data_IF_614444532985
#
_entry.id   IF_614444532985
#
_cell.length_a   1.000
_cell.length_b   1.000
_cell.length_c   1.000
_cell.angle_alpha   90.00
_cell.angle_beta   90.00
_cell.angle_gamma   90.00
#
_symmetry.space_group_name_H-M   'P 1'
#
loop_
_entity.id
_entity.type
_entity.pdbx_description
1 polymer ?
#
# COMPACT_ATOMS: atom_id res chain seq x y z
N UNK A 1 -39.20 -4.71 0.53
CA UNK A 1 -39.33 -5.41 -0.25
C UNK A 1 -40.13 -6.77 0.43
N UNK A 2 -40.64 -6.61 1.42
CA UNK A 2 -41.20 -7.87 2.44
C UNK A 2 -40.40 -8.90 2.13
N UNK A 3 -39.49 -9.13 2.19
CA UNK A 3 -39.13 -10.85 1.80
C UNK A 3 -39.16 -11.42 3.27
N UNK A 4 -39.80 -12.43 3.03
CA UNK A 4 -40.53 -13.52 4.25
C UNK A 4 -39.94 -14.93 4.25
N UNK A 5 -39.79 -15.74 4.52
CA UNK A 5 -39.85 -17.02 4.72
C UNK A 5 -40.69 -17.56 5.71
N UNK A 6 -41.54 -19.16 5.66
CA UNK A 6 -41.41 -19.81 6.39
C UNK A 6 -40.78 -20.44 7.66
N UNK A 7 -40.83 -20.44 8.80
CA UNK A 7 -39.91 -20.56 9.89
C UNK A 7 -40.12 -22.31 9.84
N UNK A 8 -39.55 -22.84 10.74
CA UNK A 8 -39.64 -24.48 11.18
C UNK A 8 -41.11 -24.45 12.07
N UNK A 9 -41.36 -23.42 12.82
CA UNK A 9 -42.91 -23.41 13.49
C UNK A 9 -44.14 -22.67 12.14
N UNK A 10 -43.95 -22.83 11.34
CA UNK A 10 -44.98 -22.14 10.58
C UNK A 10 -45.34 -21.21 10.26
N UNK A 11 -44.72 -20.71 10.83
CA UNK A 11 -45.06 -18.99 11.14
C UNK A 11 -44.17 -18.21 10.02
N UNK A 12 -44.41 -17.19 9.37
CA UNK A 12 -44.00 -15.94 8.65
C UNK A 12 -43.09 -15.59 9.25
N UNK A 13 -41.70 -15.32 8.88
CA UNK A 13 -40.62 -14.66 9.47
C UNK A 13 -39.80 -13.52 8.49
N UNK A 14 -39.26 -13.00 8.82
CA UNK A 14 -38.26 -11.53 8.13
C UNK A 14 -36.85 -12.79 8.10
N UNK A 15 -36.10 -12.18 6.88
CA UNK A 15 -35.12 -12.90 6.69
C UNK A 15 -33.96 -12.21 7.18
N UNK A 16 -33.02 -12.37 7.49
CA UNK A 16 -31.38 -11.78 8.01
C UNK A 16 -30.52 -11.18 6.49
N UNK A 17 -30.54 -10.41 6.77
CA UNK A 17 -29.81 -9.79 5.06
C UNK A 17 -28.22 -8.92 5.66
N UNK A 18 -27.57 -9.25 4.66
CA UNK A 18 -26.33 -8.24 4.78
C UNK A 18 -25.89 -7.94 3.01
N UNK A 19 -25.15 -6.30 3.14
CA UNK A 19 -24.91 -6.35 1.88
C UNK A 19 -23.80 -4.88 2.31
N UNK A 20 -22.61 -5.29 1.56
CA UNK A 20 -21.05 -5.54 1.86
C UNK A 20 -20.15 -4.81 0.34
N UNK A 21 -19.30 -3.53 0.12
CA UNK A 21 -19.13 -3.55 -1.32
C UNK A 21 -17.56 -3.17 -0.98
N UNK A 22 -17.13 -3.31 -2.24
CA UNK A 22 -15.22 -2.85 -2.27
C UNK A 22 -15.33 -1.99 -3.69
N UNK A 23 -14.54 -1.12 -3.52
CA UNK A 23 -14.41 0.16 -4.84
C UNK A 23 -13.06 0.49 -5.21
N UNK A 24 -12.89 1.20 -6.64
CA UNK A 24 -11.89 1.26 -6.90
C UNK A 24 -11.38 2.81 -6.21
N UNK A 25 -11.51 2.68 -4.98
CA UNK A 25 -11.03 4.01 -4.12
C UNK A 25 -9.58 3.47 -3.59
N UNK A 26 -9.81 2.18 -3.38
CA UNK A 26 -8.21 0.79 -2.57
C UNK A 26 -7.55 1.12 -3.79
N UNK A 27 -7.33 2.20 -4.77
CA UNK A 27 -5.77 2.00 -5.73
C UNK A 27 -6.03 3.84 -5.39
N UNK A 28 -7.01 3.99 -5.38
CA UNK A 28 -6.37 5.93 -4.83
C UNK A 28 -5.64 5.47 -3.04
N UNK A 29 -5.84 4.94 -2.36
CA UNK A 29 -5.46 4.16 -0.84
C UNK A 29 -3.95 3.56 -1.34
N UNK A 30 -3.82 2.89 -2.23
CA UNK A 30 -2.71 2.33 -2.58
C UNK A 30 -1.87 3.20 -3.26
N UNK A 31 -2.32 3.92 -4.22
CA UNK A 31 -1.30 4.97 -4.56
C UNK A 31 -0.69 5.96 -3.74
N UNK A 32 -1.77 6.46 -2.98
CA UNK A 32 -1.27 7.65 -1.69
C UNK A 32 0.02 6.38 -0.63
N UNK A 33 -0.58 5.56 -0.12
CA UNK A 33 0.06 4.91 0.44
C UNK A 33 1.83 4.44 0.40
N UNK A 34 1.91 4.02 -1.02
CA UNK A 34 3.36 3.97 -1.21
C UNK A 34 4.20 4.67 -2.02
N UNK A 35 2.87 5.64 -2.85
CA UNK A 35 3.66 6.53 -3.80
C UNK A 35 4.83 7.59 -2.91
N UNK A 36 5.90 8.34 -4.05
CA UNK A 36 7.09 9.07 -3.87
C UNK A 36 7.40 9.93 -4.41
N UNK A 37 8.44 10.44 -4.20
CA UNK A 37 8.83 11.87 -5.18
C UNK A 37 9.19 11.18 -6.27
N UNK A 38 9.09 10.14 -6.48
CA UNK A 38 9.65 9.48 -7.97
C UNK A 38 8.36 9.29 -8.60
N UNK A 39 7.44 9.15 -8.12
CA UNK A 39 5.82 8.57 -9.00
C UNK A 39 5.26 7.36 -8.40
N UNK A 40 4.94 6.66 -8.50
CA UNK A 40 4.19 5.30 -8.46
C UNK A 40 5.35 4.64 -7.94
N UNK A 41 4.68 3.65 -6.66
CA UNK A 41 5.39 2.19 -6.27
C UNK A 41 4.44 1.67 -6.16
N UNK A 42 4.41 0.62 -7.23
CA UNK A 42 3.17 -0.65 -7.27
C UNK A 42 3.71 -1.96 -6.50
N UNK A 43 2.94 -2.68 -5.71
CA UNK A 43 2.87 -3.91 -5.55
C UNK A 43 2.97 -4.76 -6.40
N UNK A 44 4.10 -5.64 -6.38
CA UNK A 44 3.92 -6.58 -7.23
C UNK A 44 3.13 -7.21 -7.47
N UNK A 45 1.88 -7.83 -7.02
CA UNK A 45 0.94 -9.08 -6.83
C UNK A 45 -0.48 -7.67 -7.78
N UNK A 46 0.08 -6.55 -7.64
CA UNK A 46 -1.69 -5.62 -8.87
C UNK A 46 -0.24 -4.79 -9.67
N UNK A 47 1.16 -5.07 -9.87
CA UNK A 47 1.95 -4.21 -10.75
C UNK A 47 1.13 -4.82 -12.14
N UNK A 48 1.31 -3.92 -13.21
CA UNK A 48 0.57 -4.08 -14.37
C UNK A 48 2.12 -5.41 -15.22
N UNK A 49 2.98 -4.36 -14.93
CA UNK A 49 4.15 -4.61 -15.00
C UNK A 49 4.95 -5.20 -14.19
N UNK A 50 6.14 -6.52 -13.95
CA UNK A 50 6.78 -6.64 -12.52
C UNK A 50 7.95 -5.88 -12.95
N UNK A 51 8.80 -6.66 -13.89
CA UNK A 51 10.26 -6.67 -14.43
C UNK A 51 10.48 -5.84 -15.91
N UNK A 52 10.81 -4.93 -15.97
CA UNK A 52 11.26 -3.87 -16.93
C UNK A 52 13.14 -4.55 -17.18
N UNK A 53 13.15 -4.68 -18.54
CA UNK A 53 14.56 -5.27 -18.96
C UNK A 53 14.68 -3.67 -20.06
N UNK A 54 16.27 -3.10 -19.29
CA UNK A 54 16.76 -2.33 -20.32
C UNK A 54 17.94 -2.80 -20.63
N UNK A 55 18.34 -2.62 -22.11
CA UNK A 55 19.60 -2.55 -22.73
C UNK A 55 20.43 -1.50 -22.03
N UNK A 56 21.53 -1.60 -21.73
CA UNK A 56 22.23 -0.34 -21.43
C UNK A 56 23.88 -0.32 -22.62
N UNK A 57 23.67 0.21 -23.49
CA UNK A 57 24.65 0.37 -24.54
C UNK A 57 25.80 0.90 -24.04
N UNK A 58 27.01 0.41 -24.45
CA UNK A 58 28.25 1.22 -24.35
C UNK A 58 29.45 1.48 -25.91
N UNK A 59 29.74 2.48 -25.81
CA UNK A 59 30.21 2.92 -27.23
C UNK A 59 31.28 1.35 -27.63
N UNK A 60 31.67 1.23 -28.99
CA UNK A 60 32.00 0.08 -29.67
C UNK A 60 31.90 -1.26 -29.14
N UNK A 61 30.74 -1.43 -28.70
CA UNK A 61 30.05 -2.87 -28.56
C UNK A 61 28.93 -3.31 -29.21
N UNK A 62 28.85 -4.25 -29.31
CA UNK A 62 27.77 -4.72 -30.51
C UNK A 62 26.64 -5.11 -29.85
N UNK A 63 25.35 -3.64 -29.85
CA UNK A 63 24.10 -3.83 -29.63
C UNK A 63 23.15 -4.28 -29.30
N UNK A 64 23.50 -5.06 -30.76
CA UNK A 64 22.32 -6.23 -31.47
C UNK A 64 22.61 -7.52 -30.45
N UNK A 65 24.04 -8.03 -29.71
CA UNK A 65 24.10 -8.94 -28.36
C UNK A 65 23.59 -8.69 -27.41
N UNK A 66 23.50 -7.27 -26.85
CA UNK A 66 23.02 -7.02 -25.45
C UNK A 66 21.64 -7.01 -25.98
N UNK A 67 20.80 -6.68 -26.57
CA UNK A 67 19.46 -6.49 -27.32
C UNK A 67 18.78 -8.38 -27.16
N UNK A 68 19.86 -8.89 -28.01
CA UNK A 68 19.37 -10.24 -27.61
C UNK A 68 19.43 -11.35 -26.26
N UNK A 69 20.45 -11.21 -25.41
CA UNK A 69 20.24 -11.30 -23.98
C UNK A 69 18.96 -10.83 -23.60
N UNK A 70 18.63 -9.49 -23.67
CA UNK A 70 17.76 -8.94 -22.97
C UNK A 70 16.14 -9.81 -23.23
N UNK A 71 16.18 -9.90 -24.66
CA UNK A 71 14.87 -10.69 -25.22
C UNK A 71 14.88 -11.77 -24.39
N UNK A 72 16.00 -12.74 -24.34
CA UNK A 72 16.46 -13.92 -23.53
C UNK A 72 15.87 -14.04 -22.02
N UNK A 73 16.06 -12.95 -21.62
CA UNK A 73 15.83 -12.57 -20.24
C UNK A 73 14.01 -12.42 -20.31
N UNK A 74 13.84 -11.53 -20.86
CA UNK A 74 12.54 -11.47 -20.84
C UNK A 74 11.47 -12.77 -21.03
N UNK A 75 11.93 -13.71 -21.76
CA UNK A 75 11.34 -14.83 -22.37
C UNK A 75 11.20 -15.55 -21.13
N UNK A 76 12.58 -15.31 -20.54
CA UNK A 76 12.69 -17.07 -19.50
C UNK A 76 11.88 -15.96 -18.22
N UNK A 77 11.86 -14.88 -17.80
CA UNK A 77 10.82 -14.16 -16.91
C UNK A 77 9.61 -14.72 -17.33
N UNK A 78 9.36 -14.43 -18.52
CA UNK A 78 7.29 -14.87 -18.70
C UNK A 78 7.22 -15.90 -18.69
N UNK A 79 8.52 -16.80 -19.24
CA UNK A 79 8.27 -19.31 -18.69
C UNK A 79 7.48 -18.81 -17.83
N UNK A 80 8.05 -18.10 -16.51
CA UNK A 80 7.97 -18.47 -15.22
C UNK A 80 7.01 -17.95 -14.60
N UNK A 81 6.07 -16.82 -15.08
CA UNK A 81 4.81 -16.37 -14.80
C UNK A 81 5.29 -15.18 -14.19
N UNK A 82 6.34 -14.27 -14.62
CA UNK A 82 6.75 -12.78 -14.03
C UNK A 82 6.22 -12.36 -15.35
N UNK A 83 5.30 -11.18 -14.86
CA UNK A 83 5.15 -9.97 -15.93
C UNK A 83 6.19 -8.86 -16.14
N UNK A 84 6.84 -9.55 -17.45
CA UNK A 84 8.05 -8.99 -17.85
C UNK A 84 8.05 -8.09 -19.48
N UNK A 85 9.28 -7.20 -19.60
CA UNK A 85 9.31 -6.44 -20.70
C UNK A 85 10.62 -5.67 -20.86
N UNK A 86 10.73 -5.36 -22.21
CA UNK A 86 12.10 -5.14 -22.72
C UNK A 86 11.80 -3.80 -23.43
N UNK A 87 12.57 -2.85 -22.75
CA UNK A 87 12.18 -1.37 -23.27
C UNK A 87 13.90 -1.00 -24.05
N UNK A 88 13.54 -1.25 -26.07
CA UNK A 88 14.40 -1.41 -26.84
C UNK A 88 14.41 0.11 -27.81
N UNK A 89 13.30 1.10 -27.25
CA UNK A 89 13.54 2.21 -27.59
C UNK A 89 14.91 3.04 -27.38
N UNK A 90 15.71 3.35 -28.94
CA UNK A 90 16.92 3.76 -29.03
C UNK A 90 17.03 5.12 -29.05
N UNK A 91 15.85 5.82 -29.28
CA UNK A 91 15.92 7.32 -29.48
C UNK A 91 15.42 8.13 -27.96
N UNK A 92 15.85 6.95 -26.85
CA UNK A 92 15.56 7.55 -25.22
C UNK A 92 17.48 6.79 -24.87
N UNK A 93 18.00 8.14 -23.82
CA UNK A 93 19.05 7.47 -22.68
C UNK A 93 18.64 6.20 -21.89
N UNK A 94 19.71 5.79 -21.51
CA UNK A 94 18.99 4.54 -20.53
C UNK A 94 18.40 5.20 -18.98
N UNK A 95 19.63 6.22 -18.87
CA UNK A 95 19.16 7.34 -17.29
C UNK A 95 17.80 7.59 -17.49
N UNK A 96 16.90 7.73 -18.90
CA UNK A 96 15.36 8.62 -19.18
C UNK A 96 14.84 7.16 -19.12
N UNK A 97 14.97 6.01 -19.70
CA UNK A 97 14.16 4.81 -19.57
C UNK A 97 13.85 4.65 -17.91
N UNK A 98 14.98 5.02 -17.29
CA UNK A 98 15.26 4.25 -15.92
C UNK A 98 13.92 5.38 -14.90
N UNK A 99 13.72 6.49 -15.54
CA UNK A 99 12.98 7.36 -14.76
C UNK A 99 11.67 7.36 -15.32
N UNK A 100 11.66 6.82 -16.51
CA UNK A 100 9.91 6.48 -17.13
C UNK A 100 9.25 5.29 -16.21
N UNK A 101 10.12 4.32 -16.16
CA UNK A 101 9.62 3.56 -15.73
C UNK A 101 9.68 3.49 -14.15
N UNK A 102 10.60 4.68 -13.01
CA UNK A 102 10.15 4.35 -12.49
C UNK A 102 9.06 5.53 -11.63
N UNK A 103 8.60 6.17 -12.83
CA UNK A 103 7.43 7.30 -12.72
C UNK A 103 6.33 6.11 -12.40
N UNK A 104 5.88 4.95 -13.40
CA UNK A 104 5.44 4.22 -13.75
C UNK A 104 4.84 3.16 -12.30
N UNK A 105 6.01 2.99 -11.78
CA UNK A 105 6.50 2.14 -10.41
C UNK A 105 6.31 0.76 -10.70
N UNK A 106 6.98 0.72 -11.66
CA UNK A 106 7.60 -0.74 -12.33
C UNK A 106 8.52 -1.49 -10.53
N UNK A 107 8.29 -2.40 -10.20
CA UNK A 107 8.59 -2.90 -8.99
C UNK A 107 10.28 -3.53 -9.07
N UNK A 108 11.02 -3.96 -10.19
CA UNK A 108 11.93 -3.84 -10.90
C UNK A 108 12.47 -3.45 -12.26
N UNK A 109 13.35 -3.39 -12.41
CA UNK A 109 14.12 -2.95 -13.28
C UNK A 109 15.49 -4.06 -13.43
N UNK A 110 16.01 -4.86 -14.80
CA UNK A 110 16.98 -5.46 -14.74
C UNK A 110 17.85 -4.69 -15.76
N UNK A 111 19.30 -4.29 -15.63
CA UNK A 111 19.78 -3.89 -16.57
C UNK A 111 21.00 -4.89 -16.76
N UNK A 112 21.21 -4.72 -18.00
CA UNK A 112 22.00 -5.50 -19.15
C UNK A 112 23.24 -4.84 -19.61
N UNK A 113 24.12 -4.86 -19.93
CA UNK A 113 24.98 -4.04 -20.33
C UNK A 113 26.55 -4.80 -20.92
N UNK A 114 27.55 -4.73 -21.19
CA UNK A 114 28.90 -5.48 -21.77
C UNK A 114 29.41 -6.04 -20.56
N UNK A 115 29.51 -5.53 -19.36
CA UNK A 115 29.72 -6.18 -17.96
C UNK A 115 29.39 -7.16 -17.75
N UNK A 116 27.91 -7.21 -17.99
CA UNK A 116 27.02 -8.06 -17.24
C UNK A 116 26.93 -9.53 -17.63
N UNK A 117 26.49 -9.29 -19.37
CA UNK A 117 27.30 -10.17 -20.30
C UNK A 117 28.58 -10.75 -19.84
N UNK A 118 29.46 -10.67 -19.93
CA UNK A 118 30.69 -10.88 -19.94
C UNK A 118 30.85 -11.48 -17.71
N UNK A 119 30.42 -11.52 -17.61
CA UNK A 119 30.02 -11.79 -16.03
C UNK A 119 28.63 -12.72 -16.01
N UNK A 120 28.32 -13.29 -16.86
CA UNK A 120 26.86 -13.81 -17.39
C UNK A 120 25.64 -13.42 -15.86
N UNK A 121 26.11 -12.42 -15.80
CA UNK A 121 24.95 -11.70 -14.51
C UNK A 121 23.84 -10.66 -15.19
N UNK A 122 23.09 -10.29 -14.05
CA UNK A 122 21.74 -9.23 -14.56
C UNK A 122 22.08 -7.95 -13.67
N UNK A 123 22.15 -7.07 -13.68
CA UNK A 123 21.67 -5.98 -12.28
C UNK A 123 20.13 -5.51 -11.84
N UNK A 124 19.96 -6.09 -11.10
CA UNK A 124 18.42 -5.49 -10.79
C UNK A 124 18.14 -4.60 -9.77
N UNK A 125 17.51 -3.41 -10.22
CA UNK A 125 17.11 -2.82 -9.29
C UNK A 125 15.74 -2.78 -8.67
N UNK A 126 15.76 -2.25 -7.24
CA UNK A 126 14.28 -2.96 -6.86
C UNK A 126 14.04 -0.74 -6.95
N UNK A 127 12.55 -0.68 -7.40
CA UNK A 127 11.86 0.37 -6.76
C UNK A 127 11.63 0.84 -5.85
N UNK A 128 11.23 0.30 -4.31
CA UNK A 128 11.03 0.90 -3.09
C UNK A 128 11.90 1.48 -2.80
N UNK A 129 12.79 1.25 -2.66
CA UNK A 129 14.43 1.68 -1.97
C UNK A 129 15.36 2.06 -2.74
N UNK A 130 15.27 1.46 -3.99
CA UNK A 130 16.76 1.49 -5.01
C UNK A 130 17.90 0.52 -4.12
N UNK A 131 17.78 -0.56 -3.76
CA UNK A 131 18.52 -1.10 -3.33
C UNK A 131 19.52 -2.01 -4.61
N UNK A 132 20.39 -2.38 -4.97
CA UNK A 132 20.55 -2.91 -6.44
C UNK A 132 21.67 -4.43 -5.73
N UNK A 133 21.02 -5.07 -6.79
CA UNK A 133 21.95 -6.22 -6.82
C UNK A 133 22.38 -6.84 -8.00
N UNK A 134 23.84 -7.78 -8.10
CA UNK A 134 23.91 -8.57 -9.19
C UNK A 134 23.84 -10.12 -8.77
N UNK A 135 22.97 -10.69 -10.28
CA UNK A 135 22.14 -11.54 -9.88
C UNK A 135 22.60 -13.18 -11.11
N UNK A 136 22.77 -13.77 -10.85
CA UNK A 136 23.63 -14.18 -12.03
C UNK A 136 22.56 -15.32 -12.61
N UNK A 137 22.93 -15.13 -13.78
CA UNK A 137 21.48 -15.59 -15.27
C UNK A 137 21.27 -17.57 -14.55
N UNK A 138 21.58 -17.92 -14.15
CA UNK A 138 21.50 -19.13 -13.78
C UNK A 138 20.49 -19.27 -12.57
N UNK A 139 20.22 -18.15 -11.79
CA UNK A 139 19.29 -18.18 -10.85
C UNK A 139 18.53 -17.19 -10.91
N UNK A 140 18.33 -16.21 -12.00
CA UNK A 140 17.33 -15.01 -12.23
C UNK A 140 16.23 -15.31 -11.69
N UNK A 141 15.26 -16.28 -12.41
CA UNK A 141 14.01 -16.65 -12.14
C UNK A 141 13.68 -17.37 -10.57
N UNK A 142 14.71 -17.50 -9.98
CA UNK A 142 14.32 -18.03 -8.43
C UNK A 142 14.97 -16.59 -7.39
N UNK A 143 15.64 -15.79 -8.10
CA UNK A 143 16.21 -14.47 -6.89
C UNK A 143 15.22 -13.88 -7.24
N UNK A 144 14.32 -12.99 -8.68
CA UNK A 144 13.67 -12.08 -9.21
C UNK A 144 12.00 -11.99 -8.57
N UNK A 145 11.62 -13.38 -8.44
CA UNK A 145 10.56 -14.17 -7.51
C UNK A 145 10.61 -13.96 -6.07
N UNK A 146 11.90 -14.11 -5.56
CA UNK A 146 12.27 -13.38 -4.22
C UNK A 146 12.25 -12.71 -3.68
N UNK A 147 12.63 -11.57 -4.78
CA UNK A 147 12.63 -10.05 -4.69
C UNK A 147 11.34 -9.65 -4.87
N UNK A 148 10.62 -9.75 -5.61
CA UNK A 148 9.02 -9.27 -5.93
C UNK A 148 8.08 -9.34 -4.40
N UNK A 149 8.71 -10.78 -3.83
CA UNK A 149 8.04 -11.26 -2.24
C UNK A 149 8.73 -10.24 -1.37
N UNK A 150 9.63 -10.18 -1.04
CA UNK A 150 10.27 -8.63 -0.58
C UNK A 150 10.33 -7.55 -0.24
N UNK A 151 10.13 -7.04 -1.75
CA UNK A 151 8.96 -5.63 -2.05
C UNK A 151 7.87 -6.01 -1.80
N UNK A 152 6.82 -7.27 -2.10
CA UNK A 152 5.58 -6.89 -1.47
C UNK A 152 5.55 -6.61 -0.15
N UNK A 153 6.00 -7.49 0.76
CA UNK A 153 6.52 -7.63 2.39
C UNK A 153 6.38 -6.57 2.77
N UNK A 154 7.65 -5.54 2.53
CA UNK A 154 8.73 -4.49 2.25
C UNK A 154 7.76 -3.19 2.41
N UNK A 155 6.96 -3.12 1.37
CA UNK A 155 5.58 -1.88 1.06
C UNK A 155 4.62 -1.97 2.23
N UNK A 156 4.39 -3.39 2.79
CA UNK A 156 3.30 -3.72 3.68
C UNK A 156 3.61 -3.12 4.60
N UNK A 157 4.92 -3.75 5.60
CA UNK A 157 5.60 -3.77 7.02
C UNK A 157 5.90 -1.66 7.08
N UNK A 158 6.66 -1.34 5.97
CA UNK A 158 6.64 0.23 5.82
C UNK A 158 5.42 0.86 6.10
N UNK A 159 4.38 0.47 5.75
CA UNK A 159 3.11 1.07 5.42
C UNK A 159 2.35 0.77 7.10
N UNK A 160 2.37 0.15 7.73
CA UNK A 160 2.04 -0.71 8.86
C UNK A 160 2.76 0.50 9.67
N UNK A 161 3.79 0.40 9.49
CA UNK A 161 4.69 1.12 10.55
C UNK A 161 5.03 2.76 10.57
N UNK A 162 4.50 2.89 9.39
CA UNK A 162 3.98 4.70 8.76
C UNK A 162 3.07 4.71 10.11
N UNK A 163 2.11 3.88 9.61
CA UNK A 163 0.18 4.14 10.40
C UNK A 163 0.43 3.41 11.89
N UNK A 164 0.94 3.03 12.05
CA UNK A 164 1.73 2.56 13.68
C UNK A 164 1.94 3.96 14.47
N UNK A 165 3.10 4.38 14.08
CA UNK A 165 3.68 5.87 14.36
C UNK A 165 2.63 6.67 14.56
N UNK A 166 1.65 6.83 13.58
CA UNK A 166 0.15 8.34 13.51
C UNK A 166 -0.47 7.54 14.30
N UNK A 167 -0.70 6.30 14.95
CA UNK A 167 -1.71 6.26 16.07
C UNK A 167 -1.16 7.16 17.37
N UNK A 168 -2.12 7.41 18.10
CA UNK A 168 -2.19 8.47 18.93
C UNK A 168 -3.79 8.34 20.25
N UNK A 169 -2.91 7.46 21.38
CA UNK A 169 -4.01 7.20 22.60
C UNK A 169 -4.16 8.33 23.35
N UNK A 170 -5.05 8.75 23.67
CA UNK A 170 -5.63 9.94 24.20
C UNK A 170 -6.66 9.37 25.14
N UNK A 171 -7.10 10.04 26.34
CA UNK A 171 -7.97 9.90 27.24
C UNK A 171 -8.70 10.98 27.61
N UNK A 172 -8.20 12.31 27.29
CA UNK A 172 -9.24 13.58 27.22
C UNK A 172 -8.95 14.52 25.94
N UNK A 173 -10.12 15.73 25.94
CA UNK A 173 -10.25 16.35 24.95
C UNK A 173 -9.22 17.12 24.72
N UNK A 174 -8.31 17.42 25.72
CA UNK A 174 -7.15 18.45 25.43
C UNK A 174 -6.02 17.75 24.30
N UNK A 175 -5.71 16.48 24.78
CA UNK A 175 -5.13 15.23 24.29
C UNK A 175 -5.56 15.50 22.82
N UNK A 176 -7.08 15.07 22.33
CA UNK A 176 -7.25 14.91 21.56
C UNK A 176 -7.45 15.95 20.57
N UNK A 177 -7.27 17.02 20.84
CA UNK A 177 -7.10 18.44 19.98
C UNK A 177 -5.50 18.58 19.64
N UNK A 178 -4.60 18.18 20.43
CA UNK A 178 -3.59 18.29 20.40
C UNK A 178 -3.29 17.11 18.97
N UNK A 179 -3.50 15.87 19.10
CA UNK A 179 -3.21 14.98 18.31
C UNK A 179 -3.98 14.91 17.27
N UNK A 180 -5.42 15.44 16.79
CA UNK A 180 -6.00 16.07 16.05
C UNK A 180 -5.47 17.04 14.90
N UNK A 181 -4.26 18.21 15.66
CA UNK A 181 -4.18 19.10 14.60
C UNK A 181 -2.60 18.68 14.11
N UNK A 182 -1.77 17.58 14.93
CA UNK A 182 -0.49 16.95 14.65
C UNK A 182 -1.00 16.05 13.42
N UNK A 183 -2.40 15.73 12.92
CA UNK A 183 -2.89 14.71 11.81
C UNK A 183 -2.94 13.10 12.38
N UNK A 184 -2.69 13.08 13.73
CA UNK A 184 -2.88 11.38 14.15
C UNK A 184 -3.98 10.93 13.74
N UNK A 185 -3.93 9.89 13.37
CA UNK A 185 -4.81 8.60 14.28
C UNK A 185 -5.67 8.36 15.27
N UNK A 186 -6.29 8.49 16.15
CA UNK A 186 -6.88 8.68 17.74
C UNK A 186 -7.84 7.45 18.31
N UNK A 187 -7.11 6.73 19.30
CA UNK A 187 -7.74 6.31 19.80
C UNK A 187 -7.67 6.51 21.30
N UNK A 188 -9.27 6.92 21.13
CA UNK A 188 -10.03 7.44 22.98
C UNK A 188 -11.20 6.61 23.25
N UNK A 189 -11.12 6.62 24.77
CA UNK A 189 -12.61 6.28 25.26
C UNK A 189 -13.40 6.82 24.95
N UNK A 190 -14.68 6.37 24.92
CA UNK A 190 -16.08 6.63 24.54
C UNK A 190 -16.93 6.20 24.62
N UNK A 191 -18.22 6.93 25.24
CA UNK A 191 -19.36 6.64 25.56
C UNK A 191 -20.55 5.90 24.77
N UNK A 192 -20.31 5.70 22.56
CA UNK A 192 -21.13 5.68 22.10
C UNK A 192 -22.39 6.01 22.09
N UNK A 193 -22.25 7.44 22.11
CA UNK A 193 -23.68 8.29 21.76
C UNK A 193 -23.65 9.04 20.96
N UNK A 194 -24.47 8.91 19.64
CA UNK A 194 -24.80 10.15 18.65
C UNK A 194 -24.69 11.35 18.94
N UNK A 195 -25.09 11.86 19.73
CA UNK A 195 -24.90 13.37 20.32
C UNK A 195 -23.59 13.71 20.26
N UNK A 196 -23.25 13.15 21.38
CA UNK A 196 -21.53 13.06 21.90
C UNK A 196 -21.03 13.02 20.66
N UNK A 197 -20.97 12.48 19.47
CA UNK A 197 -20.24 12.36 18.07
C UNK A 197 -20.24 13.58 17.17
N UNK A 198 -21.82 14.14 17.38
CA UNK A 198 -22.16 15.20 16.85
C UNK A 198 -21.59 16.68 16.98
N UNK A 199 -21.70 16.82 18.69
CA UNK A 199 -20.85 17.77 19.26
C UNK A 199 -19.37 17.91 19.44
N UNK A 200 -18.43 16.06 19.18
CA UNK A 200 -17.43 16.58 18.63
C UNK A 200 -17.22 17.20 17.31
N UNK A 201 -17.95 16.41 16.40
CA UNK A 201 -17.62 16.97 15.15
C UNK A 201 -17.95 18.90 15.13
N UNK A 202 -18.82 19.23 15.97
CA UNK A 202 -19.30 20.80 15.85
C UNK A 202 -18.04 21.44 16.40
N UNK A 203 -17.33 20.95 17.22
CA UNK A 203 -16.34 21.22 18.23
C UNK A 203 -14.89 21.28 17.44
N UNK A 204 -14.87 20.31 16.58
CA UNK A 204 -13.40 20.13 15.93
C UNK A 204 -13.62 20.62 14.67
N UNK A 205 -14.57 21.77 14.14
CA UNK A 205 -15.23 21.81 12.24
C UNK A 205 -13.72 22.70 12.28
N UNK A 206 -13.56 23.06 11.33
CA UNK A 206 -12.26 24.15 10.52
C UNK A 206 -12.02 23.86 9.17
N UNK A 207 -10.88 24.21 8.82
CA UNK A 207 -10.28 24.42 7.20
C UNK A 207 -10.22 22.76 6.52
N UNK A 208 -9.37 22.02 7.61
CA UNK A 208 -9.03 20.55 7.37
C UNK A 208 -10.20 19.28 7.70
N UNK A 209 -11.54 20.19 7.91
CA UNK A 209 -12.72 19.16 8.24
C UNK A 209 -12.99 19.03 9.57
N UNK A 210 -14.01 17.96 9.98
CA UNK A 210 -14.07 18.09 11.20
C UNK A 210 -13.46 16.26 11.68
N UNK A 211 -13.24 16.27 13.07
CA UNK A 211 -13.12 15.08 13.24
C UNK A 211 -14.67 14.13 13.61
N UNK A 212 -14.52 13.03 13.17
CA UNK A 212 -15.46 12.01 13.46
C UNK A 212 -14.99 10.31 13.89
N UNK A 213 -16.20 9.43 14.38
CA UNK A 213 -15.65 8.02 14.54
C UNK A 213 -14.96 7.66 13.06
N UNK A 214 -14.20 6.60 13.06
CA UNK A 214 -13.91 6.12 12.07
C UNK A 214 -14.07 4.50 12.17
N UNK A 215 -13.96 4.09 13.13
CA UNK A 215 -14.46 2.59 13.63
C UNK A 215 -14.31 2.38 15.16
N UNK A 216 -14.99 1.45 15.57
CA UNK A 216 -14.54 0.76 16.95
C UNK A 216 -13.57 -0.41 16.41
N UNK A 217 -12.58 -0.49 16.92
CA UNK A 217 -11.39 -1.76 16.51
C UNK A 217 -12.35 -2.84 17.34
N UNK A 218 -12.39 -4.10 17.02
CA UNK A 218 -12.37 -5.77 17.02
C UNK A 218 -11.72 -5.48 18.24
N UNK A 219 -10.40 -5.59 18.23
CA UNK A 219 -9.45 -6.03 19.59
C UNK A 219 -9.47 -4.41 20.03
N UNK A 220 -9.99 -4.62 21.30
CA UNK A 220 -10.00 -3.57 22.07
C UNK A 220 -9.20 -3.87 23.28
N UNK A 221 -8.69 -2.79 23.51
CA UNK A 221 -7.70 -2.56 24.89
C UNK A 221 -8.72 -2.50 25.87
N UNK A 222 -7.85 -3.16 27.38
CA UNK A 222 -8.24 -3.10 28.36
C UNK A 222 -8.93 -1.74 28.21
N UNK A 223 -10.46 -1.27 28.90
CA UNK A 223 -10.97 -0.12 29.78
C UNK A 223 -11.63 -0.35 30.62
N UNK A 224 -10.31 0.11 32.34
CA UNK A 224 -10.32 0.08 33.13
C UNK A 224 -11.68 0.51 33.43
N UNK A 225 -12.35 -0.23 34.92
CA UNK A 225 -13.28 0.50 35.24
C UNK A 225 -13.06 2.23 35.78
N UNK A 226 -14.34 3.02 35.97
CA UNK A 226 -14.18 4.58 36.18
C UNK A 226 -13.71 5.31 34.97
N UNK A 227 -13.32 4.32 33.51
CA UNK A 227 -12.55 5.25 32.57
C UNK A 227 -14.18 6.02 32.16
N UNK A 228 -13.70 7.22 31.79
CA UNK A 228 -14.79 8.69 31.59
C UNK A 228 -14.79 8.75 29.75
N UNK A 229 -15.46 9.10 28.93
CA UNK A 229 -15.58 9.39 27.69
C UNK A 229 -15.00 11.05 27.40
N UNK A 230 -13.85 11.08 26.64
CA UNK A 230 -13.05 12.14 26.25
C UNK A 230 -13.89 13.37 26.40
N UNK A 231 -14.49 12.83 25.47
CA UNK A 231 -14.93 14.53 24.93
C UNK A 231 -16.51 15.23 25.35
N UNK A 232 -16.88 14.14 26.71
CA UNK A 232 -18.22 14.13 27.65
C UNK A 232 -18.15 13.62 29.05
N UNK A 233 -17.26 13.20 29.18
CA UNK A 233 -17.11 12.92 30.74
C UNK A 233 -18.02 12.10 31.55
N UNK A 234 -18.70 11.39 30.62
CA UNK A 234 -19.57 10.31 30.60
C UNK A 234 -18.91 9.04 30.97
N UNK A 235 -19.30 7.58 31.89
CA UNK A 235 -18.63 6.66 31.55
C UNK A 235 -18.39 6.20 29.85
N UNK A 236 -16.81 5.72 29.62
CA UNK A 236 -16.48 4.89 28.71
C UNK A 236 -17.14 3.62 28.55
N UNK A 237 -17.87 3.58 27.33
CA UNK A 237 -18.11 1.57 27.13
C UNK A 237 -17.49 1.32 25.65
N UNK A 238 -16.38 1.61 25.42
CA UNK A 238 -15.26 1.36 24.40
C UNK A 238 -14.40 1.82 23.75
N UNK A 239 -13.34 1.83 23.69
CA UNK A 239 -12.06 2.80 22.78
C UNK A 239 -12.61 2.70 20.97
N UNK A 240 -12.71 3.80 20.54
CA UNK A 240 -12.65 4.39 19.34
C UNK A 240 -11.71 5.01 18.37
N UNK A 241 -11.70 4.81 17.35
CA UNK A 241 -10.65 5.50 16.56
C UNK A 241 -11.85 6.65 15.75
N UNK A 242 -10.86 7.86 16.15
CA UNK A 242 -11.58 9.15 15.72
C UNK A 242 -10.29 9.77 14.78
N UNK A 243 -10.69 10.54 13.90
CA UNK A 243 -9.50 11.73 12.65
C UNK A 243 -10.76 12.18 12.04
N UNK A 244 -9.83 13.27 11.35
CA UNK A 244 -10.39 13.88 9.76
C UNK A 244 -10.81 12.51 9.23
N UNK A 245 -11.62 12.71 8.29
CA UNK A 245 -11.51 12.00 6.74
C UNK A 245 -11.56 13.00 5.39
N UNK A 246 -11.37 12.02 4.49
CA UNK A 246 -11.37 12.37 3.46
C UNK A 246 -12.52 12.66 2.81
#
# INVERSE_FOLDING_TARGET
FDITFENDKGSRSMVWQNSWAYTTRSIGVMVMTHGDDKGLVLPPRVAPLQVIVIPVPYKDVDTTAIVNECKKTVETLEKAGIRADLDTRENYSPGWKYSHWEMKGVPLRIEIGPKDMANNQARVVRRDNGAKADIPTADLVEKVNGLLDEVQKNLFETAKQKRDACLKVVNTWDEFIVALNDKKLILAPWCDEEEVEKDVKARTKGDLGAAKTLCTPFEQPDLPEGTTCFASGKPAKKWSFWGRSY
#
